data_IF_046389594325
#
_entry.id   IF_046389594325
#
_cell.length_a   1.000
_cell.length_b   1.000
_cell.length_c   1.000
_cell.angle_alpha   90.00
_cell.angle_beta   90.00
_cell.angle_gamma   90.00
#
_symmetry.space_group_name_H-M   'P 1'
#
loop_
_entity.id
_entity.type
_entity.pdbx_description
1 polymer ?
#
# COMPACT_ATOMS: atom_id res chain seq x y z
N UNK A 1 -17.44 10.45 -42.73
CA UNK A 1 -16.49 9.46 -42.67
C UNK A 1 -14.94 9.64 -42.70
N UNK A 2 -14.46 10.60 -43.86
CA UNK A 2 -12.84 10.86 -43.56
C UNK A 2 -12.63 11.93 -43.63
N UNK A 3 -13.33 12.91 -42.92
CA UNK A 3 -13.38 14.45 -43.03
C UNK A 3 -11.87 14.70 -41.91
N UNK A 4 -11.28 13.90 -40.69
CA UNK A 4 -10.24 14.01 -40.44
C UNK A 4 -9.10 13.08 -40.80
N UNK A 5 -9.09 12.10 -41.45
CA UNK A 5 -8.16 11.18 -42.30
C UNK A 5 -8.04 11.96 -43.63
N UNK A 6 -8.64 12.89 -44.01
CA UNK A 6 -8.44 13.64 -45.08
C UNK A 6 -7.13 14.60 -45.03
N UNK A 7 -6.88 14.82 -44.02
CA UNK A 7 -6.48 16.06 -43.28
C UNK A 7 -4.82 15.83 -42.77
N UNK A 8 -4.95 14.91 -42.99
CA UNK A 8 -4.01 14.38 -42.40
C UNK A 8 -2.73 13.79 -43.40
N UNK A 9 -1.28 13.68 -42.93
CA UNK A 9 -0.44 13.26 -43.54
C UNK A 9 -0.10 12.12 -43.48
N UNK A 10 0.64 11.00 -44.45
CA UNK A 10 0.79 9.57 -44.44
C UNK A 10 1.63 9.24 -42.67
N UNK A 11 2.30 10.04 -42.32
CA UNK A 11 2.90 9.72 -40.89
C UNK A 11 2.11 10.08 -40.17
N UNK A 12 1.50 10.90 -39.86
CA UNK A 12 0.13 11.41 -39.18
C UNK A 12 -0.96 10.33 -38.69
N UNK A 13 -1.14 9.60 -40.36
CA UNK A 13 -2.34 8.53 -40.76
C UNK A 13 -2.17 7.43 -39.31
N UNK A 14 -0.86 7.25 -39.67
CA UNK A 14 -0.21 5.87 -38.89
C UNK A 14 -0.22 6.28 -37.69
N UNK A 15 0.20 7.23 -37.02
CA UNK A 15 0.33 8.28 -35.70
C UNK A 15 -1.36 8.01 -35.15
N UNK A 16 -2.54 8.73 -35.96
CA UNK A 16 -3.74 8.77 -35.61
C UNK A 16 -4.78 7.20 -35.46
N UNK A 17 -3.92 6.55 -36.33
CA UNK A 17 -4.72 5.23 -35.79
C UNK A 17 -3.86 4.51 -34.70
N UNK A 18 -2.17 4.75 -34.32
CA UNK A 18 -2.30 4.43 -33.13
C UNK A 18 -2.62 4.77 -31.62
N UNK A 19 -3.05 6.37 -31.75
CA UNK A 19 -3.98 6.42 -30.97
C UNK A 19 -5.19 6.69 -30.84
N UNK A 20 -5.56 5.86 -31.63
CA UNK A 20 -7.19 5.48 -32.53
C UNK A 20 -7.92 6.65 -32.41
N UNK A 21 -7.67 7.96 -33.12
CA UNK A 21 -8.55 8.73 -33.52
C UNK A 21 -9.04 8.56 -35.20
N UNK A 22 -8.45 7.56 -35.80
CA UNK A 22 -8.44 6.44 -37.10
C UNK A 22 -9.11 5.02 -36.21
N UNK A 23 -9.90 4.45 -37.34
CA UNK A 23 -10.52 3.35 -37.31
C UNK A 23 -9.52 2.84 -38.77
N UNK A 24 -9.52 1.50 -38.99
CA UNK A 24 -8.91 0.91 -40.08
C UNK A 24 -9.79 0.19 -40.45
N UNK A 25 -10.05 -0.27 -41.89
CA UNK A 25 -11.32 -0.67 -42.63
C UNK A 25 -11.21 -2.36 -42.78
N UNK A 26 -11.83 -3.23 -42.25
CA UNK A 26 -11.17 -4.39 -42.10
C UNK A 26 -11.05 -5.07 -43.66
N UNK A 27 -11.91 -4.50 -44.39
CA UNK A 27 -11.75 -5.43 -45.85
C UNK A 27 -10.52 -4.55 -46.73
N UNK A 28 -10.34 -3.27 -46.43
CA UNK A 28 -9.53 -2.86 -47.78
C UNK A 28 -8.31 -2.04 -46.92
N UNK A 29 -7.69 -1.18 -47.55
CA UNK A 29 -6.27 -0.30 -46.90
C UNK A 29 -6.88 1.19 -46.35
N UNK A 30 -8.16 0.99 -46.72
CA UNK A 30 -8.62 2.58 -46.52
C UNK A 30 -8.77 2.65 -44.73
N UNK A 31 -8.70 4.47 -43.99
CA UNK A 31 -8.69 4.06 -43.04
C UNK A 31 -10.35 4.89 -42.85
N UNK A 32 -10.97 5.19 -41.38
CA UNK A 32 -12.32 6.22 -41.57
C UNK A 32 -12.51 6.73 -40.16
N UNK A 33 -12.67 8.48 -40.01
CA UNK A 33 -12.47 8.69 -38.56
C UNK A 33 -13.06 7.91 -37.76
N UNK A 34 -12.71 7.71 -36.21
CA UNK A 34 -13.27 6.71 -35.23
C UNK A 34 -14.55 7.97 -34.38
N UNK A 35 -14.50 9.01 -34.42
CA UNK A 35 -15.59 10.20 -33.80
C UNK A 35 -16.06 10.47 -35.17
N UNK A 36 -17.65 10.67 -35.35
CA UNK A 36 -18.40 11.05 -35.88
C UNK A 36 -19.99 11.88 -35.71
N UNK A 37 -19.94 12.84 -36.34
CA UNK A 37 -21.10 13.38 -35.63
C UNK A 37 -21.16 13.40 -34.40
N UNK A 38 -20.12 13.54 -33.19
CA UNK A 38 -20.17 13.95 -31.94
C UNK A 38 -19.54 15.39 -31.69
N UNK A 39 -20.56 15.52 -30.72
CA UNK A 39 -19.45 16.47 -29.60
C UNK A 39 -18.36 16.18 -29.26
N UNK A 40 -17.30 16.66 -29.50
CA UNK A 40 -15.63 16.06 -28.86
C UNK A 40 -15.10 16.69 -27.58
N UNK A 41 -15.18 16.06 -26.54
CA UNK A 41 -14.01 16.61 -24.68
C UNK A 41 -13.19 16.36 -24.85
N UNK A 42 -12.27 17.17 -25.37
CA UNK A 42 -10.60 16.95 -25.32
C UNK A 42 -9.94 16.58 -23.44
N UNK A 43 -9.62 15.65 -23.81
CA UNK A 43 -8.93 14.68 -22.44
C UNK A 43 -7.55 15.13 -22.56
N UNK A 44 -7.14 15.56 -21.65
CA UNK A 44 -5.72 16.61 -20.63
C UNK A 44 -5.04 15.69 -19.69
N UNK A 45 -3.80 15.39 -20.33
CA UNK A 45 -3.02 15.10 -19.37
C UNK A 45 -2.60 16.33 -17.96
N UNK A 46 -1.66 16.14 -17.17
CA UNK A 46 -1.66 17.19 -15.86
C UNK A 46 -0.88 18.36 -16.79
N UNK A 47 -0.23 17.85 -17.20
CA UNK A 47 0.81 19.45 -18.23
C UNK A 47 -0.43 20.11 -19.45
N UNK A 48 -1.38 19.77 -19.65
CA UNK A 48 -2.71 20.37 -20.05
C UNK A 48 -2.40 19.44 -21.80
N UNK A 49 -1.70 18.81 -22.40
CA UNK A 49 -1.72 18.10 -23.76
C UNK A 49 -2.89 17.12 -23.98
N UNK A 50 -3.41 17.45 -24.89
CA UNK A 50 -4.57 16.49 -25.58
C UNK A 50 -4.15 15.35 -25.65
N UNK A 51 -4.56 14.31 -24.68
CA UNK A 51 -4.61 12.39 -24.48
C UNK A 51 -5.40 11.75 -25.56
N UNK A 52 -6.26 12.29 -25.68
CA UNK A 52 -7.72 11.41 -26.20
C UNK A 52 -8.90 12.40 -26.11
N UNK A 53 -10.22 12.05 -26.62
CA UNK A 53 -11.25 12.29 -27.05
C UNK A 53 -12.32 11.72 -26.20
N UNK A 54 -13.39 12.23 -25.26
CA UNK A 54 -14.54 12.09 -25.13
C UNK A 54 -15.60 12.62 -26.50
N UNK A 55 -16.60 11.77 -26.78
CA UNK A 55 -17.82 11.89 -27.47
C UNK A 55 -19.33 11.64 -27.66
N UNK A 56 -19.67 12.46 -27.78
CA UNK A 56 -21.25 12.24 -27.19
C UNK A 56 -22.09 12.77 -28.63
N UNK A 57 -22.96 11.70 -29.37
CA UNK A 57 -23.34 11.28 -30.64
C UNK A 57 -24.54 12.69 -30.60
N UNK A 58 -24.45 13.02 -31.64
CA UNK A 58 -25.56 14.12 -31.76
C UNK A 58 -26.33 13.30 -32.75
N UNK A 59 -28.08 13.37 -32.08
CA UNK A 59 -28.95 12.35 -33.30
C UNK A 59 -28.94 10.93 -32.91
N UNK A 60 -29.05 10.15 -33.24
CA UNK A 60 -29.66 8.76 -33.23
C UNK A 60 -28.37 8.06 -33.76
N UNK A 61 -28.06 6.92 -32.66
CA UNK A 61 -26.53 6.26 -32.86
C UNK A 61 -26.48 5.87 -31.64
N UNK A 62 -25.54 4.61 -31.59
CA UNK A 62 -24.78 3.89 -30.34
C UNK A 62 -23.50 4.08 -30.72
N UNK A 63 -22.38 3.48 -29.53
CA UNK A 63 -23.35 3.96 -28.16
C UNK A 63 -23.34 5.94 -28.07
N UNK A 64 -24.57 6.16 -26.85
CA UNK A 64 -24.08 7.74 -26.75
C UNK A 64 -23.08 8.40 -26.25
N UNK A 65 -22.18 7.94 -25.47
CA UNK A 65 -20.94 8.10 -25.53
C UNK A 65 -19.84 7.36 -25.84
N UNK A 66 -18.50 7.88 -26.18
CA UNK A 66 -17.21 7.07 -26.74
C UNK A 66 -16.20 7.61 -26.41
N UNK A 67 -15.43 7.31 -25.70
CA UNK A 67 -13.84 7.64 -25.50
C UNK A 67 -12.88 7.20 -26.89
N UNK A 68 -11.81 7.47 -26.72
CA UNK A 68 -10.66 6.98 -27.14
C UNK A 68 -10.18 6.07 -26.49
N UNK A 69 -10.02 4.68 -27.55
CA UNK A 69 -9.57 3.72 -27.06
C UNK A 69 -8.30 3.86 -25.86
N UNK A 70 -7.72 2.65 -25.12
CA UNK A 70 -6.41 2.41 -24.97
C UNK A 70 -5.06 3.17 -25.71
N UNK A 71 -4.13 3.81 -25.28
CA UNK A 71 -3.06 3.89 -26.14
C UNK A 71 -1.69 4.47 -25.37
N UNK A 72 -0.93 4.61 -26.16
CA UNK A 72 0.69 5.16 -25.15
C UNK A 72 0.62 6.39 -24.62
N UNK A 73 -0.57 7.40 -25.04
CA UNK A 73 -0.91 8.76 -24.34
C UNK A 73 -2.19 8.79 -23.53
N UNK A 74 -3.03 7.66 -23.71
CA UNK A 74 -4.45 7.61 -22.71
C UNK A 74 -4.52 6.42 -22.37
N UNK A 75 -4.92 6.16 -20.83
CA UNK A 75 -4.78 5.21 -20.42
C UNK A 75 -6.11 6.26 -19.28
N UNK A 76 -7.74 5.29 -19.36
CA UNK A 76 -9.04 5.90 -18.66
C UNK A 76 -8.23 5.65 -17.53
N UNK A 77 -7.71 4.65 -16.90
CA UNK A 77 -7.45 4.38 -15.09
C UNK A 77 -6.91 5.07 -15.08
N UNK A 78 -6.44 5.84 -15.29
CA UNK A 78 -5.37 6.98 -14.78
C UNK A 78 -5.49 8.09 -14.93
N UNK A 79 -6.27 8.91 -16.27
CA UNK A 79 -6.80 10.09 -16.15
C UNK A 79 -8.23 10.21 -15.64
N UNK A 80 -8.53 11.66 -15.41
CA UNK A 80 -9.47 12.48 -14.70
C UNK A 80 -10.12 13.28 -15.56
N UNK A 81 -11.19 13.32 -16.33
CA UNK A 81 -11.71 14.58 -17.12
C UNK A 81 -11.84 15.66 -16.28
N UNK A 82 -11.25 16.81 -16.38
CA UNK A 82 -11.34 17.80 -16.25
C UNK A 82 -10.25 18.54 -14.69
N UNK A 83 -9.05 17.12 -14.67
CA UNK A 83 -8.29 17.52 -13.52
C UNK A 83 -7.20 18.47 -13.59
N UNK A 84 -6.86 18.31 -15.36
CA UNK A 84 -6.09 20.07 -15.46
C UNK A 84 -6.31 21.32 -15.44
N UNK A 85 -7.70 21.19 -15.93
CA UNK A 85 -8.37 23.07 -15.55
C UNK A 85 -8.80 22.78 -13.65
N UNK A 86 -9.21 21.91 -13.20
CA UNK A 86 -9.42 21.83 -11.96
C UNK A 86 -8.42 21.84 -10.69
N UNK A 87 -7.12 21.26 -10.99
CA UNK A 87 -5.84 20.98 -10.60
C UNK A 87 -5.67 22.15 -9.23
N UNK A 88 -5.95 23.35 -9.73
CA UNK A 88 -5.43 24.31 -9.03
C UNK A 88 -6.43 24.78 -7.90
N UNK A 89 -7.98 25.06 -8.13
CA UNK A 89 -8.81 25.24 -7.68
C UNK A 89 -9.20 23.71 -6.62
N UNK A 90 -8.25 22.88 -6.74
CA UNK A 90 -9.04 21.75 -5.88
C UNK A 90 -7.56 22.11 -5.39
N UNK A 91 -6.74 22.01 -5.32
CA UNK A 91 -5.23 22.28 -4.54
C UNK A 91 -5.73 23.47 -3.35
N UNK A 92 -6.42 24.71 -3.79
CA UNK A 92 -6.79 25.72 -2.51
C UNK A 92 -8.24 25.81 -1.64
N UNK A 93 -8.68 24.43 -2.24
CA UNK A 93 -9.72 24.05 -1.47
C UNK A 93 -9.16 22.99 -0.61
N UNK A 94 -8.30 21.58 -0.95
CA UNK A 94 -7.89 20.71 -0.26
C UNK A 94 -9.16 19.58 -0.76
N UNK A 95 -9.83 19.81 -1.17
CA UNK A 95 -11.43 19.20 -1.74
C UNK A 95 -11.22 18.68 -3.65
N UNK A 96 -11.66 17.54 -3.93
CA UNK A 96 -12.06 17.19 -5.39
C UNK A 96 -13.59 17.38 -4.59
N UNK A 97 -14.57 17.11 -6.06
CA UNK A 97 -15.93 16.63 -6.26
C UNK A 97 -15.74 15.91 -7.11
N UNK A 98 -15.85 14.83 -7.29
CA UNK A 98 -15.83 13.52 -8.23
C UNK A 98 -17.52 13.28 -8.57
N UNK A 99 -18.05 13.88 -9.60
CA UNK A 99 -19.29 13.20 -10.53
C UNK A 99 -19.21 12.09 -11.62
N UNK A 100 -19.88 11.45 -11.97
CA UNK A 100 -20.36 9.99 -12.69
C UNK A 100 -20.02 10.72 -14.37
N UNK A 101 -20.15 12.16 -14.68
CA UNK A 101 -20.38 12.43 -16.35
C UNK A 101 -19.51 13.35 -16.56
N UNK A 102 -19.30 13.48 -17.77
CA UNK A 102 -18.59 14.49 -18.75
C UNK A 102 -20.02 15.85 -18.09
N UNK A 103 -20.91 15.74 -18.78
CA UNK A 103 -21.98 16.77 -18.52
C UNK A 103 -22.17 17.33 -16.92
N UNK A 104 -22.17 16.35 -16.24
CA UNK A 104 -22.47 16.95 -14.51
C UNK A 104 -21.27 18.06 -14.40
N UNK A 105 -19.47 17.36 -15.14
CA UNK A 105 -18.83 18.11 -14.67
C UNK A 105 -18.99 19.79 -15.06
N UNK A 106 -19.11 19.34 -16.66
CA UNK A 106 -19.01 20.60 -17.14
C UNK A 106 -20.29 21.81 -16.50
N UNK A 107 -21.18 21.24 -16.81
CA UNK A 107 -22.66 22.13 -16.22
C UNK A 107 -22.35 22.23 -14.62
N UNK A 108 -21.76 21.95 -13.79
CA UNK A 108 -21.09 22.43 -12.15
C UNK A 108 -19.95 23.47 -12.31
N UNK A 109 -19.02 23.08 -13.59
CA UNK A 109 -18.09 24.26 -13.95
C UNK A 109 -18.80 25.66 -14.23
N UNK A 110 -19.63 25.62 -15.16
CA UNK A 110 -20.28 26.26 -15.90
C UNK A 110 -20.76 27.55 -14.66
N UNK A 111 -21.30 26.56 -13.63
CA UNK A 111 -22.44 26.96 -12.49
C UNK A 111 -20.87 27.82 -11.24
N UNK A 112 -19.96 27.98 -11.47
CA UNK A 112 -18.98 28.20 -10.53
C UNK A 112 -18.04 27.54 -9.41
N UNK A 113 -18.52 25.81 -9.86
CA UNK A 113 -18.28 24.96 -9.23
C UNK A 113 -16.81 24.16 -9.78
N UNK A 114 -15.57 24.37 -9.87
CA UNK A 114 -14.37 24.99 -9.96
C UNK A 114 -13.68 23.42 -9.89
N UNK A 115 -13.79 23.10 -8.91
CA UNK A 115 -13.17 21.76 -8.37
C UNK A 115 -13.16 20.53 -8.36
N UNK A 116 -13.90 19.87 -10.12
CA UNK A 116 -14.81 19.14 -10.40
C UNK A 116 -14.08 18.24 -11.22
N UNK A 117 -13.89 16.62 -11.24
CA UNK A 117 -13.48 15.94 -12.01
C UNK A 117 -14.23 14.52 -12.04
N UNK A 118 -14.55 14.18 -13.45
CA UNK A 118 -15.19 12.59 -13.38
C UNK A 118 -13.84 11.86 -14.26
N UNK A 119 -14.67 10.53 -13.98
CA UNK A 119 -14.02 9.45 -14.34
C UNK A 119 -13.82 8.89 -16.40
N UNK A 120 -13.41 8.64 -16.75
CA UNK A 120 -13.86 8.08 -17.94
C UNK A 120 -14.55 7.32 -18.76
N UNK A 121 -16.02 7.37 -18.15
CA UNK A 121 -16.86 6.40 -18.38
C UNK A 121 -16.60 4.54 -17.58
N UNK A 122 -16.04 5.00 -16.66
CA UNK A 122 -16.22 3.63 -16.24
C UNK A 122 -16.22 3.96 -14.49
N UNK A 123 -16.37 3.07 -13.10
CA UNK A 123 -15.84 3.40 -11.86
C UNK A 123 -14.64 3.67 -12.08
N UNK A 124 -14.81 4.62 -10.51
CA UNK A 124 -13.23 5.70 -10.23
C UNK A 124 -12.53 4.40 -10.04
N UNK A 125 -11.11 4.89 -10.27
CA UNK A 125 -10.37 3.76 -9.93
C UNK A 125 -9.43 4.00 -8.60
N UNK A 126 -8.36 3.05 -8.15
CA UNK A 126 -7.18 3.28 -6.72
C UNK A 126 -6.38 3.86 -7.61
N UNK A 127 -5.76 4.15 -8.82
CA UNK A 127 -4.84 5.26 -9.57
C UNK A 127 -5.19 6.40 -9.51
N UNK A 128 -6.56 6.79 -10.13
CA UNK A 128 -7.10 7.69 -9.90
C UNK A 128 -7.32 8.46 -8.38
N UNK A 129 -7.56 7.96 -7.41
CA UNK A 129 -8.31 8.54 -5.97
C UNK A 129 -6.38 8.65 -5.65
N UNK A 130 -5.63 8.20 -6.07
CA UNK A 130 -4.04 8.24 -5.86
C UNK A 130 -3.75 9.57 -6.12
N UNK A 131 -3.94 9.33 -7.71
CA UNK A 131 -3.64 10.98 -8.78
C UNK A 131 -4.49 12.62 -7.67
N UNK A 132 -5.61 12.18 -7.37
CA UNK A 132 -6.20 12.99 -6.57
C UNK A 132 -5.33 13.09 -5.36
N UNK A 133 -5.47 12.37 -4.87
CA UNK A 133 -4.44 12.95 -3.07
C UNK A 133 -3.40 13.65 -2.97
N UNK A 134 -2.63 13.56 -4.67
CA UNK A 134 -1.92 14.91 -5.30
C UNK A 134 -1.98 16.18 -4.78
N UNK A 135 -3.21 16.39 -4.95
CA UNK A 135 -3.99 18.15 -5.23
C UNK A 135 -4.84 17.84 -4.14
N UNK A 136 -5.35 17.06 -3.27
CA UNK A 136 -6.42 17.26 -2.53
C UNK A 136 -6.40 16.19 -1.69
N UNK A 137 -6.64 16.87 -0.28
CA UNK A 137 -6.80 15.97 1.57
C UNK A 137 -7.98 15.67 0.85
N UNK A 138 -9.39 15.46 0.57
CA UNK A 138 -10.80 15.10 0.27
C UNK A 138 -10.98 14.63 -0.45
N UNK A 139 -11.74 14.25 -1.34
CA UNK A 139 -12.69 13.72 -1.91
C UNK A 139 -14.28 13.35 -1.73
N UNK A 140 -15.31 14.15 -2.55
CA UNK A 140 -16.06 13.79 -2.30
C UNK A 140 -16.98 13.26 -3.40
N UNK A 141 -17.54 12.17 -3.63
CA UNK A 141 -18.43 11.14 -4.49
C UNK A 141 -19.70 12.41 -4.75
N UNK A 142 -19.85 12.99 -5.58
CA UNK A 142 -21.37 13.58 -5.44
C UNK A 142 -22.00 12.89 -7.02
N UNK A 143 -22.76 11.76 -6.13
CA UNK A 143 -23.59 10.80 -6.94
C UNK A 143 -25.44 10.86 -7.03
N UNK A 144 -25.88 10.54 -8.17
CA UNK A 144 -27.28 10.27 -8.30
C UNK A 144 -28.00 9.58 -6.69
N UNK A 145 -28.79 10.07 -6.26
CA UNK A 145 -29.73 9.48 -4.87
C UNK A 145 -30.37 8.33 -5.61
N UNK A 146 -29.93 7.40 -6.33
CA UNK A 146 -30.34 6.08 -6.89
C UNK A 146 -29.74 4.43 -6.60
N UNK A 147 -30.05 3.40 -6.49
CA UNK A 147 -29.07 2.49 -6.34
C UNK A 147 -27.93 2.21 -7.09
N UNK A 148 -27.79 3.06 -8.39
CA UNK A 148 -26.75 3.13 -8.83
C UNK A 148 -25.35 3.70 -8.16
N UNK A 149 -26.13 5.01 -8.12
CA UNK A 149 -24.97 6.06 -7.42
C UNK A 149 -24.56 5.44 -5.80
N UNK A 150 -25.46 4.49 -4.93
CA UNK A 150 -25.31 4.24 -3.95
C UNK A 150 -24.17 3.25 -4.20
N UNK A 151 -24.60 2.32 -4.83
CA UNK A 151 -23.42 0.58 -5.32
C UNK A 151 -21.94 1.96 -6.09
N UNK A 152 -22.05 2.70 -6.34
CA UNK A 152 -20.95 3.66 -6.76
C UNK A 152 -19.98 3.86 -5.92
N UNK A 153 -20.63 4.56 -4.78
CA UNK A 153 -20.11 5.11 -3.53
C UNK A 153 -19.91 3.64 -2.69
N UNK A 154 -20.45 2.85 -2.48
CA UNK A 154 -19.66 1.44 -1.65
C UNK A 154 -18.67 1.10 -2.56
N UNK A 155 -18.40 0.68 -3.64
CA UNK A 155 -17.40 0.33 -4.44
C UNK A 155 -15.90 0.86 -4.19
N UNK A 156 -16.56 2.32 -4.13
CA UNK A 156 -15.35 3.60 -3.76
C UNK A 156 -14.53 4.00 -3.07
N UNK A 157 -15.19 3.32 -1.64
CA UNK A 157 -14.69 3.77 -0.51
C UNK A 157 -13.46 2.78 0.09
N UNK A 158 -13.14 1.12 -0.69
CA UNK A 158 -12.40 0.98 -0.23
C UNK A 158 -10.85 1.35 -0.75
N UNK A 159 -11.03 2.36 -1.98
CA UNK A 159 -9.95 2.74 -2.83
C UNK A 159 -9.58 4.17 -1.82
N UNK A 160 -10.37 4.79 -1.70
CA UNK A 160 -10.24 5.88 -0.52
C UNK A 160 -9.24 5.55 0.65
N UNK A 161 -9.85 4.46 1.36
CA UNK A 161 -8.97 4.19 1.98
C UNK A 161 -7.47 3.45 1.93
N UNK A 162 -7.57 2.62 0.61
CA UNK A 162 -6.20 1.94 0.29
C UNK A 162 -5.27 3.31 0.13
N UNK A 163 -5.72 4.55 -0.49
CA UNK A 163 -4.89 5.09 -0.81
C UNK A 163 -4.74 6.59 0.55
N UNK A 164 -5.19 6.01 1.55
CA UNK A 164 -5.28 7.13 2.57
C UNK A 164 -5.69 8.17 2.60
N UNK A 165 -6.77 8.77 1.70
CA UNK A 165 -7.48 10.15 1.61
C UNK A 165 -8.76 10.21 2.11
N UNK A 166 -9.66 11.35 2.67
CA UNK A 166 -10.45 11.26 3.34
C UNK A 166 -11.44 11.63 2.04
N UNK A 167 -12.67 10.31 2.56
CA UNK A 167 -13.65 9.97 1.19
C UNK A 167 -14.86 10.41 1.88
N UNK A 168 -16.01 11.46 1.34
CA UNK A 168 -17.23 11.67 1.41
C UNK A 168 -18.19 10.84 0.07
N UNK A 169 -19.69 11.42 1.05
CA UNK A 169 -20.50 11.33 -0.24
C UNK A 169 -21.68 12.29 0.09
N UNK A 170 -22.21 13.06 -0.91
CA UNK A 170 -22.93 13.48 -1.28
C UNK A 170 -24.03 12.64 -2.11
N UNK A 171 -25.03 12.76 -1.64
CA UNK A 171 -26.45 12.20 -2.61
C UNK A 171 -27.17 12.96 -3.25
N UNK A 172 -27.51 13.15 -4.04
CA UNK A 172 -28.87 13.83 -4.59
C UNK A 172 -29.89 13.38 -4.12
N UNK A 173 -30.77 14.83 -4.36
CA UNK A 173 -32.74 13.64 -4.36
C UNK A 173 -32.84 13.13 -5.47
N UNK A 174 -33.77 12.43 -4.95
CA UNK A 174 -34.60 11.36 -5.87
C UNK A 174 -34.52 11.99 -7.35
N UNK A 175 -34.24 11.62 -8.19
CA UNK A 175 -34.54 12.21 -9.97
C UNK A 175 -33.30 13.33 -10.05
N UNK A 176 -32.44 13.93 -9.18
CA UNK A 176 -31.20 14.97 -9.73
C UNK A 176 -30.63 13.96 -9.86
N UNK A 177 -29.82 14.28 -11.36
CA UNK A 177 -28.68 14.07 -11.38
C UNK A 177 -27.96 15.72 -11.09
N UNK A 178 -26.31 15.60 -10.87
CA UNK A 178 -26.10 17.08 -10.44
C UNK A 178 -26.05 18.32 -11.49
N UNK A 179 -26.46 17.52 -12.76
CA UNK A 179 -26.93 18.75 -14.02
C UNK A 179 -28.11 19.72 -13.76
N UNK A 180 -29.02 18.74 -13.75
CA UNK A 180 -30.58 18.85 -13.58
C UNK A 180 -30.14 20.00 -12.09
N UNK A 181 -29.84 19.11 -10.59
CA UNK A 181 -29.74 19.93 -9.19
C UNK A 181 -29.31 21.42 -9.45
N UNK A 182 -27.70 21.53 -10.29
CA UNK A 182 -26.87 22.89 -9.95
C UNK A 182 -28.04 23.38 -10.68
N UNK A 183 -28.97 23.66 -11.54
CA UNK A 183 -29.87 24.34 -12.69
C UNK A 183 -31.07 24.76 -12.09
N UNK A 184 -31.69 24.17 -10.92
CA UNK A 184 -32.48 24.40 -10.29
C UNK A 184 -32.49 25.20 -8.90
N UNK A 185 -31.22 24.52 -8.21
CA UNK A 185 -31.29 25.25 -6.83
C UNK A 185 -30.17 26.02 -6.45
N UNK A 186 -29.11 26.03 -7.70
CA UNK A 186 -28.03 27.25 -8.21
C UNK A 186 -26.85 26.23 -7.05
N UNK A 187 -25.37 27.36 -7.24
CA UNK A 187 -24.19 26.64 -6.82
C UNK A 187 -24.48 26.54 -5.24
N UNK A 188 -24.92 27.26 -5.04
CA UNK A 188 -24.32 27.44 -3.03
C UNK A 188 -25.75 26.68 -2.51
N UNK A 189 -26.44 26.07 -3.09
CA UNK A 189 -27.23 24.51 -2.57
C UNK A 189 -26.58 23.28 -2.54
N UNK A 190 -25.84 23.55 -3.71
CA UNK A 190 -24.97 22.17 -4.51
C UNK A 190 -23.82 22.16 -3.12
N UNK A 191 -22.95 23.22 -3.28
CA UNK A 191 -21.93 23.33 -2.45
C UNK A 191 -22.20 23.39 -0.79
N UNK A 192 -23.24 23.70 -0.25
CA UNK A 192 -24.16 23.14 0.75
C UNK A 192 -24.10 21.84 1.01
N UNK A 193 -24.77 21.32 0.17
CA UNK A 193 -24.89 19.84 -0.31
C UNK A 193 -23.75 18.62 -0.20
N UNK A 194 -22.57 19.30 -0.83
CA UNK A 194 -21.17 18.85 -0.90
C UNK A 194 -20.69 19.05 1.10
N UNK A 195 -20.99 19.78 1.40
CA UNK A 195 -20.05 20.26 2.92
C UNK A 195 -20.77 19.13 3.43
N UNK A 196 -22.32 18.83 3.40
CA UNK A 196 -23.04 18.08 4.49
C UNK A 196 -22.84 16.75 3.94
N UNK A 197 -22.25 16.28 3.20
CA UNK A 197 -21.99 14.99 2.69
C UNK A 197 -21.33 14.20 4.01
N UNK A 198 -21.49 12.89 3.98
CA UNK A 198 -21.29 12.15 4.81
C UNK A 198 -20.27 11.16 4.46
N UNK A 199 -19.08 10.94 5.35
CA UNK A 199 -18.32 9.95 5.59
C UNK A 199 -18.44 8.66 5.04
N UNK A 200 -17.53 8.30 3.89
CA UNK A 200 -18.09 7.23 3.06
C UNK A 200 -17.90 6.02 4.40
N UNK A 201 -17.11 5.97 4.78
CA UNK A 201 -17.16 4.75 6.42
C UNK A 201 -18.70 4.61 7.03
N UNK A 202 -18.93 5.83 7.65
CA UNK A 202 -20.44 5.95 7.83
C UNK A 202 -21.78 6.03 7.19
N UNK A 203 -21.31 6.03 5.90
CA UNK A 203 -22.12 6.14 4.66
C UNK A 203 -22.68 4.20 4.40
N UNK A 204 -21.26 3.85 4.16
CA UNK A 204 -21.57 2.26 3.93
C UNK A 204 -22.13 1.60 5.22
N UNK A 205 -21.69 1.39 6.48
CA UNK A 205 -22.22 0.82 7.32
C UNK A 205 -23.58 1.51 7.32
N UNK A 206 -24.15 2.76 7.04
CA UNK A 206 -25.69 2.66 7.81
C UNK A 206 -26.58 2.43 6.35
N UNK A 207 -25.94 1.94 5.17
CA UNK A 207 -26.21 1.33 3.81
C UNK A 207 -26.51 -0.45 4.28
N UNK A 208 -25.38 -0.59 5.04
CA UNK A 208 -25.30 -2.40 5.25
C UNK A 208 -26.20 -2.66 6.32
N UNK A 209 -26.29 -1.81 6.91
CA UNK A 209 -27.65 -1.71 8.38
C UNK A 209 -28.39 -1.72 8.08
N UNK A 210 -28.86 -0.79 6.87
CA UNK A 210 -30.42 -0.72 6.87
C UNK A 210 -30.59 -1.67 5.70
N UNK A 211 -30.11 -2.81 4.70
CA UNK A 211 -30.04 -3.55 4.28
C UNK A 211 -29.98 -5.13 5.00
N UNK A 212 -29.26 -5.13 6.60
CA UNK A 212 -29.28 -6.62 6.67
C UNK A 212 -29.91 -6.17 8.01
N UNK A 213 -30.40 -5.56 8.46
CA UNK A 213 -30.76 -4.91 10.14
C UNK A 213 -29.58 -5.15 11.01
N UNK A 214 -29.75 -5.21 12.08
CA UNK A 214 -28.72 -5.73 13.31
C UNK A 214 -28.95 -6.69 14.45
N UNK A 215 -29.75 -8.08 13.72
CA UNK A 215 -29.89 -9.31 14.31
C UNK A 215 -28.56 -9.85 13.78
N UNK A 216 -28.32 -11.05 15.01
CA UNK A 216 -26.98 -11.99 14.78
C UNK A 216 -26.75 -12.14 13.33
N UNK A 217 -27.53 -12.34 12.59
CA UNK A 217 -27.46 -13.06 10.87
C UNK A 217 -27.27 -11.62 10.47
N UNK A 218 -27.77 -10.73 10.52
CA UNK A 218 -27.45 -9.07 9.63
C UNK A 218 -25.96 -8.75 10.22
N UNK A 219 -25.52 -8.82 11.37
CA UNK A 219 -24.21 -8.39 11.93
C UNK A 219 -23.34 -9.10 11.45
N UNK A 220 -23.41 -10.78 11.32
CA UNK A 220 -22.23 -11.40 10.25
C UNK A 220 -22.70 -11.18 9.13
N UNK A 221 -23.37 -10.86 8.04
CA UNK A 221 -23.38 -10.69 6.44
C UNK A 221 -22.52 -9.16 6.78
N UNK A 222 -23.26 -8.19 7.03
CA UNK A 222 -22.59 -6.61 7.34
C UNK A 222 -20.88 -6.86 7.57
N UNK A 223 -20.63 -8.01 8.17
CA UNK A 223 -19.37 -8.18 8.14
C UNK A 223 -18.36 -8.76 7.51
N UNK A 224 -19.29 -9.64 6.52
CA UNK A 224 -18.62 -10.24 4.90
C UNK A 224 -18.34 -8.99 3.92
N UNK A 225 -19.42 -8.21 4.24
CA UNK A 225 -19.51 -6.82 3.53
C UNK A 225 -18.12 -5.79 3.42
N UNK A 226 -17.87 -6.28 4.69
CA UNK A 226 -16.90 -5.50 5.06
C UNK A 226 -16.00 -5.18 4.76
N UNK A 227 -15.21 -6.97 4.76
CA UNK A 227 -14.09 -7.31 5.14
C UNK A 227 -13.46 -6.93 3.15
N UNK A 228 -14.16 -6.08 2.08
CA UNK A 228 -12.26 -5.81 1.36
C UNK A 228 -12.57 -4.11 1.68
N UNK A 229 -13.33 -3.35 2.56
CA UNK A 229 -12.57 -2.06 2.98
C UNK A 229 -11.86 -2.62 4.13
N UNK A 230 -11.47 -3.57 5.26
CA UNK A 230 -11.07 -3.63 6.39
C UNK A 230 -9.31 -4.80 5.72
N UNK A 231 -9.25 -5.13 4.30
CA UNK A 231 -8.43 -5.51 3.74
C UNK A 231 -7.48 -4.65 2.76
N UNK A 232 -8.49 -3.81 2.61
CA UNK A 232 -7.67 -2.40 1.60
C UNK A 232 -7.11 -1.42 2.56
N UNK A 233 -7.19 -1.25 3.96
CA UNK A 233 -6.25 -0.77 4.65
C UNK A 233 -4.76 -0.52 4.49
N UNK A 234 -4.40 0.20 4.68
CA UNK A 234 -2.22 0.37 3.81
C UNK A 234 -1.55 -0.30 5.14
N UNK A 235 -2.10 -0.08 5.85
CA UNK A 235 -1.57 -0.47 7.25
C UNK A 235 -2.09 -1.09 8.69
N UNK A 236 -1.15 -1.94 9.22
CA UNK A 236 -1.94 -2.70 10.25
C UNK A 236 -2.62 -1.99 11.36
N UNK A 237 -2.05 -0.79 11.63
CA UNK A 237 -2.81 0.49 12.82
C UNK A 237 -3.93 0.90 11.93
N UNK A 238 -3.93 1.57 10.40
CA UNK A 238 -5.16 1.83 9.80
C UNK A 238 -6.26 0.83 10.12
N UNK A 239 -5.73 -0.53 9.92
CA UNK A 239 -6.72 -1.41 9.64
C UNK A 239 -7.24 -1.98 11.32
N UNK A 240 -6.47 -1.68 12.30
CA UNK A 240 -6.85 -1.75 13.75
C UNK A 240 -8.26 -0.90 14.02
N UNK A 241 -7.43 0.57 13.61
CA UNK A 241 -8.41 1.62 14.05
C UNK A 241 -9.73 1.42 13.12
N UNK A 242 -9.71 0.92 11.91
CA UNK A 242 -11.07 0.52 11.39
C UNK A 242 -11.68 -0.45 11.65
N UNK A 243 -11.43 -1.27 12.22
CA UNK A 243 -11.82 -2.74 12.64
C UNK A 243 -12.50 -2.03 14.22
N UNK A 244 -11.81 -1.48 14.72
CA UNK A 244 -12.21 -1.01 16.28
C UNK A 244 -13.81 0.03 16.03
N UNK A 245 -13.56 0.98 15.10
CA UNK A 245 -14.55 1.80 14.54
C UNK A 245 -16.08 0.79 14.19
N UNK A 246 -16.12 -0.07 13.15
CA UNK A 246 -16.81 -1.10 12.68
C UNK A 246 -17.34 -1.91 14.19
N UNK A 247 -16.63 -2.44 14.86
CA UNK A 247 -16.92 -3.23 16.07
C UNK A 247 -17.77 -2.77 16.94
N UNK A 248 -17.38 -1.51 17.47
CA UNK A 248 -18.16 -0.25 18.58
C UNK A 248 -19.36 -0.21 17.84
N UNK A 249 -19.72 0.15 16.77
CA UNK A 249 -21.03 0.95 15.69
C UNK A 249 -21.98 -0.68 15.66
N UNK A 250 -21.04 -1.77 15.42
CA UNK A 250 -21.82 -3.12 15.44
C UNK A 250 -22.40 -4.23 16.50
N UNK A 251 -21.67 -3.01 17.89
CA UNK A 251 -21.97 -3.75 19.31
C UNK A 251 -21.63 -5.48 19.13
N UNK A 252 -19.93 -5.19 18.71
CA UNK A 252 -19.50 -6.87 18.72
C UNK A 252 -17.94 -6.09 18.64
N UNK A 253 -17.18 -7.35 18.94
CA UNK A 253 -15.78 -7.28 19.62
C UNK A 253 -14.87 -7.15 18.44
N UNK A 254 -13.71 -6.05 18.71
CA UNK A 254 -12.48 -6.18 17.20
C UNK A 254 -12.42 -7.77 17.15
N UNK A 255 -11.94 -8.25 17.98
CA UNK A 255 -11.51 -9.89 17.82
C UNK A 255 -12.33 -10.05 16.98
N UNK A 256 -13.69 -10.55 17.38
CA UNK A 256 -14.76 -11.07 16.50
C UNK A 256 -14.89 -10.50 15.33
N UNK A 257 -15.00 -9.62 15.62
CA UNK A 257 -14.76 -9.19 13.73
C UNK A 257 -13.93 -8.77 13.07
N UNK A 258 -12.66 -9.09 13.39
CA UNK A 258 -11.00 -9.36 13.05
C UNK A 258 -11.36 -10.87 11.95
N UNK A 259 -12.10 -11.86 13.57
CA UNK A 259 -12.21 -13.52 12.86
C UNK A 259 -13.25 -13.39 11.98
N UNK A 260 -14.08 -12.52 11.57
CA UNK A 260 -15.33 -12.79 10.78
C UNK A 260 -14.64 -12.23 9.27
N UNK A 261 -13.79 -11.12 9.43
CA UNK A 261 -13.41 -10.51 8.33
C UNK A 261 -12.36 -11.56 7.73
N UNK A 262 -12.04 -12.40 7.62
CA UNK A 262 -11.25 -13.63 7.51
C UNK A 262 -9.97 -13.68 7.84
N UNK A 263 -9.13 -12.76 8.84
CA UNK A 263 -8.14 -12.87 9.94
C UNK A 263 -8.06 -13.59 10.71
N UNK A 264 -8.49 -15.25 10.78
CA UNK A 264 -7.73 -16.06 11.75
C UNK A 264 -7.93 -17.27 11.00
N UNK A 265 -6.59 -17.71 10.67
CA UNK A 265 -6.83 -19.64 11.17
C UNK A 265 -6.84 -19.21 12.81
N UNK A 266 -8.13 -19.86 13.05
CA UNK A 266 -8.30 -20.08 14.99
C UNK A 266 -6.90 -19.74 15.95
N UNK A 267 -7.64 -18.85 16.44
CA UNK A 267 -7.23 -18.32 17.90
C UNK A 267 -7.32 -20.08 18.60
N UNK A 268 -6.17 -20.17 19.33
CA UNK A 268 -5.89 -21.23 20.73
C UNK A 268 -5.10 -20.59 21.67
N UNK A 269 -5.74 -20.02 22.43
CA UNK A 269 -5.77 -19.55 23.64
C UNK A 269 -4.71 -18.11 24.25
N UNK A 270 -4.95 -16.85 24.42
CA UNK A 270 -4.68 -16.38 25.20
C UNK A 270 -4.04 -16.44 25.98
N UNK A 271 -3.06 -16.72 26.69
CA UNK A 271 -2.57 -16.54 28.12
C UNK A 271 -1.20 -15.24 27.74
N UNK A 272 -1.27 -13.85 28.31
CA UNK A 272 -0.74 -13.00 28.84
C UNK A 272 -0.46 -12.96 30.31
N UNK A 273 0.59 -13.04 30.95
CA UNK A 273 1.63 -12.20 30.26
C UNK A 273 3.10 -12.52 31.47
N UNK A 274 4.52 -12.69 30.43
CA UNK A 274 5.22 -12.06 31.74
C UNK A 274 6.67 -11.88 31.11
N UNK A 275 7.11 -11.25 30.97
CA UNK A 275 8.62 -10.68 30.93
C UNK A 275 8.74 -9.92 29.58
N UNK A 276 9.65 -9.07 28.94
CA UNK A 276 10.68 -8.67 28.89
C UNK A 276 10.36 -6.88 28.57
N UNK A 277 10.53 -6.02 29.47
CA UNK A 277 10.68 -4.41 29.19
C UNK A 277 11.81 -4.04 29.04
N UNK A 278 12.17 -2.97 28.25
CA UNK A 278 13.19 -2.01 28.53
C UNK A 278 14.26 -2.11 27.23
N UNK A 279 14.34 -3.01 25.87
CA UNK A 279 15.56 -2.99 25.36
C UNK A 279 15.76 -2.33 23.93
N UNK A 280 14.34 -2.12 23.38
CA UNK A 280 13.78 -2.05 21.92
C UNK A 280 14.07 -0.69 21.52
N UNK A 281 14.38 0.20 22.57
CA UNK A 281 14.45 2.00 21.88
C UNK A 281 16.45 2.09 21.88
N UNK A 282 16.87 1.38 21.86
CA UNK A 282 18.29 1.52 21.71
C UNK A 282 19.52 0.49 21.07
N UNK A 283 18.76 -0.36 20.17
CA UNK A 283 19.70 -0.95 19.44
C UNK A 283 20.16 -0.19 18.38
N UNK A 284 21.73 -0.94 18.34
CA UNK A 284 22.72 -0.48 17.24
C UNK A 284 22.46 -0.70 15.93
N UNK A 285 22.63 0.07 14.90
CA UNK A 285 22.56 -0.32 13.31
C UNK A 285 23.70 -0.92 12.86
N UNK A 286 23.23 -2.52 12.16
CA UNK A 286 24.14 -3.30 11.59
C UNK A 286 24.87 -2.38 10.85
N UNK A 287 26.24 -3.44 10.93
CA UNK A 287 27.40 -3.15 9.75
C UNK A 287 27.46 -4.15 8.67
N UNK A 288 28.15 -3.54 7.63
CA UNK A 288 27.36 -4.02 6.22
C UNK A 288 27.72 -5.75 6.33
N UNK A 289 28.89 -6.13 6.71
CA UNK A 289 29.11 -7.36 7.20
C UNK A 289 28.16 -7.87 7.98
N UNK A 290 27.50 -7.64 9.25
CA UNK A 290 26.35 -8.12 9.87
C UNK A 290 25.24 -7.69 9.13
N UNK A 291 25.04 -7.22 8.54
CA UNK A 291 23.41 -6.63 7.00
C UNK A 291 23.51 -8.27 6.65
N UNK A 292 24.50 -8.46 5.65
CA UNK A 292 24.66 -9.87 4.75
C UNK A 292 24.57 -10.74 5.89
N UNK A 293 25.48 -11.37 7.01
CA UNK A 293 25.02 -11.94 7.77
C UNK A 293 23.58 -11.96 7.86
N UNK A 294 22.86 -11.65 8.63
CA UNK A 294 21.69 -11.45 8.98
C UNK A 294 20.63 -12.00 7.94
N UNK A 295 21.05 -11.41 6.48
CA UNK A 295 20.23 -11.91 5.44
C UNK A 295 20.74 -13.14 5.31
N UNK A 296 21.86 -13.34 5.10
CA UNK A 296 22.21 -15.33 4.89
C UNK A 296 21.65 -15.94 5.91
N UNK A 297 21.42 -15.65 6.81
CA UNK A 297 20.77 -16.47 8.79
C UNK A 297 19.18 -16.49 7.75
N UNK A 298 18.92 -15.79 7.89
CA UNK A 298 16.94 -15.26 7.46
C UNK A 298 16.63 -15.82 6.32
N UNK A 299 17.57 -16.17 5.03
CA UNK A 299 17.66 -17.01 3.93
C UNK A 299 17.60 -18.39 3.52
N UNK A 300 18.79 -18.73 4.80
CA UNK A 300 19.27 -19.62 4.96
C UNK A 300 18.97 -20.61 6.50
N UNK A 301 17.47 -20.94 6.61
CA UNK A 301 17.09 -21.52 8.14
C UNK A 301 17.88 -22.84 8.51
N UNK A 302 18.46 -23.44 7.50
CA UNK A 302 19.10 -25.09 7.44
C UNK A 302 20.80 -24.72 8.51
N UNK A 303 20.94 -24.01 7.92
CA UNK A 303 22.08 -23.00 8.48
C UNK A 303 22.27 -22.26 9.74
N UNK A 304 21.34 -22.41 10.69
CA UNK A 304 20.27 -21.64 11.71
C UNK A 304 21.50 -22.06 13.28
N UNK A 305 21.60 -23.50 12.85
CA UNK A 305 21.91 -24.13 14.24
C UNK A 305 24.15 -24.15 13.95
N UNK A 306 24.09 -24.65 13.20
CA UNK A 306 25.94 -23.85 12.93
C UNK A 306 26.48 -22.44 12.55
N UNK A 307 25.36 -21.69 12.37
CA UNK A 307 25.86 -20.12 12.74
C UNK A 307 25.90 -19.75 14.32
N UNK A 308 24.80 -20.39 14.48
CA UNK A 308 24.89 -20.86 16.55
C UNK A 308 26.41 -20.65 17.05
N UNK A 309 26.24 -22.06 16.91
CA UNK A 309 27.49 -22.58 17.35
C UNK A 309 28.64 -22.11 16.86
N UNK A 310 29.15 -21.10 16.06
CA UNK A 310 30.16 -20.72 15.49
C UNK A 310 30.89 -19.06 15.75
N UNK A 311 29.53 -18.52 16.37
CA UNK A 311 29.35 -17.22 17.29
C UNK A 311 28.56 -16.25 16.60
N UNK A 312 27.42 -16.53 16.42
CA UNK A 312 26.46 -16.02 15.71
C UNK A 312 26.13 -14.41 16.75
N UNK A 313 25.40 -15.09 17.82
CA UNK A 313 25.01 -14.29 18.92
C UNK A 313 26.05 -12.98 19.35
N UNK A 314 26.83 -13.77 19.58
CA UNK A 314 27.90 -12.68 19.60
C UNK A 314 28.61 -11.60 18.91
N UNK A 315 28.43 -12.16 17.66
CA UNK A 315 28.54 -10.98 16.44
C UNK A 315 27.37 -10.08 16.43
N UNK A 316 26.10 -10.56 16.68
CA UNK A 316 24.71 -9.85 16.75
C UNK A 316 24.63 -9.03 17.99
N UNK A 317 25.56 -9.18 19.21
CA UNK A 317 25.09 -8.44 20.45
C UNK A 317 24.90 -7.34 20.54
N UNK A 318 23.55 -7.24 20.91
CA UNK A 318 23.54 -5.31 20.73
C UNK A 318 23.02 -4.52 19.83
N UNK A 319 22.66 -5.15 18.80
CA UNK A 319 22.00 -4.44 17.61
C UNK A 319 20.65 -5.36 16.94
N UNK A 320 20.02 -4.90 15.98
CA UNK A 320 18.80 -5.07 15.69
C UNK A 320 18.88 -6.79 15.27
N UNK A 321 19.90 -7.08 15.08
CA UNK A 321 20.31 -8.08 14.54
C UNK A 321 20.04 -9.65 15.61
N UNK A 322 20.59 -9.25 16.89
CA UNK A 322 20.23 -9.52 18.06
C UNK A 322 18.61 -10.21 18.24
N UNK A 323 17.37 -9.20 18.23
CA UNK A 323 16.39 -8.97 17.88
C UNK A 323 16.22 -10.69 17.25
N UNK A 324 16.66 -10.36 15.89
CA UNK A 324 15.99 -11.11 14.99
C UNK A 324 16.72 -12.84 15.07
N UNK A 325 17.52 -13.08 15.40
CA UNK A 325 18.22 -14.05 16.23
C UNK A 325 17.66 -14.64 17.27
N UNK A 326 17.41 -13.99 18.42
CA UNK A 326 16.32 -14.48 19.16
C UNK A 326 15.06 -14.84 19.53
N UNK A 327 14.57 -14.52 17.96
CA UNK A 327 13.22 -14.52 17.59
C UNK A 327 13.14 -16.24 16.88
N UNK A 328 14.57 -15.87 15.78
CA UNK A 328 14.51 -17.26 14.97
C UNK A 328 15.30 -18.15 16.11
N UNK A 329 15.46 -18.41 17.89
CA UNK A 329 15.97 -19.21 18.45
C UNK A 329 14.52 -19.44 18.71
N UNK A 330 13.53 -18.48 19.09
CA UNK A 330 12.29 -19.13 19.62
C UNK A 330 11.39 -19.87 18.71
N UNK A 331 11.70 -19.68 17.78
CA UNK A 331 11.10 -20.65 16.15
C UNK A 331 11.60 -21.66 16.33
N UNK A 332 12.78 -21.77 16.09
CA UNK A 332 13.58 -22.86 16.06
C UNK A 332 12.73 -23.91 17.63
N UNK A 333 13.05 -23.42 18.59
CA UNK A 333 12.70 -24.22 20.23
C UNK A 333 11.23 -24.30 20.17
N UNK A 334 10.52 -23.88 19.40
CA UNK A 334 8.53 -24.12 19.49
C UNK A 334 8.26 -25.15 18.28
N UNK A 335 8.78 -25.10 16.91
CA UNK A 335 8.20 -25.61 15.98
C UNK A 335 9.29 -26.77 15.77
N UNK A 336 10.47 -26.56 15.91
CA UNK A 336 11.19 -27.33 15.95
C UNK A 336 12.10 -27.06 13.97
N UNK A 337 11.57 -26.43 13.47
CA UNK A 337 12.24 -25.38 11.95
C UNK A 337 11.86 -24.03 12.15
N UNK A 338 12.50 -23.37 10.82
CA UNK A 338 12.17 -21.85 11.00
C UNK A 338 11.97 -21.78 9.77
N UNK A 339 10.60 -20.96 9.61
CA UNK A 339 10.02 -20.32 8.27
C UNK A 339 10.31 -18.97 8.16
N UNK A 340 10.83 -18.36 7.23
CA UNK A 340 11.25 -16.56 6.87
C UNK A 340 9.57 -16.03 7.23
N UNK A 341 8.96 -16.17 6.56
CA UNK A 341 7.48 -16.10 6.71
C UNK A 341 6.72 -15.67 7.69
N UNK A 342 6.79 -16.93 8.53
CA UNK A 342 6.81 -17.43 10.16
C UNK A 342 7.62 -15.92 11.05
N UNK A 343 9.09 -15.86 10.92
CA UNK A 343 9.90 -15.06 11.67
C UNK A 343 9.33 -13.58 11.26
N UNK A 344 8.57 -13.08 9.95
CA UNK A 344 8.27 -12.00 9.82
C UNK A 344 7.18 -11.60 10.39
N UNK A 345 6.01 -12.75 11.20
CA UNK A 345 5.03 -12.20 11.40
C UNK A 345 5.07 -12.33 13.02
N UNK A 346 6.44 -13.00 13.82
CA UNK A 346 6.42 -12.86 15.17
C UNK A 346 6.91 -11.81 15.24
N UNK A 347 7.59 -10.84 14.55
CA UNK A 347 8.16 -9.78 14.93
C UNK A 347 7.57 -8.60 14.86
N UNK A 348 7.33 -7.75 15.92
CA UNK A 348 6.78 -6.62 15.88
C UNK A 348 6.95 -5.40 15.67
N UNK A 349 5.94 -4.90 15.03
CA UNK A 349 5.95 -3.58 13.46
C UNK A 349 6.90 -2.69 14.17
N UNK A 350 8.04 -2.72 13.51
CA UNK A 350 9.41 -1.54 13.51
C UNK A 350 10.75 -2.56 12.80
N UNK A 351 11.95 -1.53 13.45
CA UNK A 351 13.13 -1.81 11.68
C UNK A 351 13.51 -3.35 11.56
N UNK A 352 13.50 -4.19 12.90
CA UNK A 352 13.88 -5.70 12.51
C UNK A 352 12.83 -6.06 11.70
N UNK A 353 11.07 -5.67 11.42
CA UNK A 353 10.20 -6.48 10.78
C UNK A 353 10.53 -5.82 9.29
N UNK A 354 11.01 -4.51 9.06
CA UNK A 354 10.99 -3.85 7.98
C UNK A 354 12.40 -4.09 7.21
N UNK A 355 13.52 -4.75 7.72
CA UNK A 355 14.63 -5.16 7.22
C UNK A 355 14.61 -6.65 7.13
N UNK A 356 13.74 -7.35 7.62
CA UNK A 356 13.32 -8.85 7.29
C UNK A 356 12.10 -8.89 6.00
N UNK A 357 11.65 -8.08 6.30
CA UNK A 357 10.31 -7.69 5.14
C UNK A 357 11.75 -7.67 3.79
N UNK A 358 12.86 -6.78 3.73
CA UNK A 358 13.18 -6.37 2.46
C UNK A 358 14.16 -7.38 2.37
N UNK A 359 14.57 -8.41 2.85
CA UNK A 359 15.48 -9.60 2.66
C UNK A 359 14.85 -10.83 1.78
N UNK A 360 13.57 -10.57 2.03
CA UNK A 360 12.23 -11.74 1.59
C UNK A 360 11.79 -10.92 0.13
N UNK A 361 12.15 -9.92 -0.03
CA UNK A 361 11.04 -9.28 -1.08
C UNK A 361 12.52 -8.92 -2.50
N UNK A 362 14.14 -8.67 -1.80
CA UNK A 362 14.80 -8.68 -2.76
C UNK A 362 15.95 -9.40 -2.15
N UNK A 363 15.52 -11.09 -2.66
CA UNK A 363 16.42 -12.30 -2.26
C UNK A 363 17.79 -11.49 -3.18
N UNK A 364 19.25 -11.71 -2.12
CA UNK A 364 20.62 -10.98 -2.66
C UNK A 364 20.40 -12.41 -3.52
N UNK A 365 21.26 -12.37 -5.44
CA UNK A 365 21.92 -13.09 -5.71
C UNK A 365 23.27 -13.37 -4.81
N UNK A 366 23.48 -14.80 -4.44
CA UNK A 366 24.54 -14.94 -3.58
C UNK A 366 25.19 -16.16 -3.91
N UNK A 367 25.99 -16.63 -4.85
CA UNK A 367 26.76 -17.78 -5.25
C UNK A 367 27.42 -17.74 -3.56
N UNK A 368 27.54 -19.09 -3.27
CA UNK A 368 28.54 -19.68 -2.94
C UNK A 368 29.63 -19.51 -1.88
N UNK A 369 28.81 -18.31 -0.75
CA UNK A 369 29.99 -17.94 0.40
C UNK A 369 29.92 -18.66 1.68
N UNK A 370 28.94 -19.91 1.59
CA UNK A 370 28.72 -19.85 2.81
C UNK A 370 29.71 -19.89 4.32
N UNK A 371 31.19 -20.50 4.00
CA UNK A 371 32.13 -20.85 4.80
C UNK A 371 32.92 -19.52 5.04
N UNK A 372 33.18 -18.26 4.21
CA UNK A 372 33.36 -16.91 4.35
C UNK A 372 32.73 -16.52 5.73
N UNK A 373 31.34 -16.94 5.85
CA UNK A 373 30.28 -16.36 6.98
C UNK A 373 30.67 -17.06 8.54
N UNK A 374 31.21 -18.42 7.81
CA UNK A 374 31.82 -19.28 9.55
C UNK A 374 33.04 -18.72 9.65
N UNK A 375 34.02 -18.72 8.80
CA UNK A 375 35.12 -18.24 8.96
C UNK A 375 35.20 -17.14 9.76
N UNK A 376 34.23 -16.39 9.39
CA UNK A 376 34.07 -14.72 10.02
C UNK A 376 33.80 -14.44 11.46
N UNK A 377 32.94 -15.52 11.50
CA UNK A 377 32.21 -15.87 12.64
C UNK A 377 33.27 -16.52 13.66
N UNK A 378 33.99 -17.58 13.45
CA UNK A 378 34.79 -18.18 14.68
C UNK A 378 36.10 -16.62 14.53
N UNK A 379 37.10 -16.38 13.99
CA UNK A 379 37.36 -14.84 14.17
C UNK A 379 36.67 -13.89 14.73
N UNK A 380 35.72 -13.72 14.51
CA UNK A 380 35.20 -12.92 15.91
C UNK A 380 34.97 -12.96 17.27
N UNK A 381 34.56 -14.05 17.31
CA UNK A 381 34.38 -15.52 18.48
C UNK A 381 35.82 -15.17 19.29
N UNK A 382 36.80 -15.77 18.66
CA UNK A 382 38.17 -15.43 19.28
C UNK A 382 38.20 -14.07 19.63
N UNK A 383 38.23 -13.35 18.96
CA UNK A 383 38.77 -11.74 18.82
C UNK A 383 38.27 -10.83 20.15
N UNK A 384 36.92 -11.37 20.48
CA UNK A 384 35.99 -10.90 21.64
C UNK A 384 36.01 -12.15 22.86
N UNK A 385 36.89 -12.95 22.61
CA UNK A 385 37.19 -13.91 23.98
C UNK A 385 38.68 -13.26 24.14
N UNK A 386 39.34 -13.31 23.34
CA UNK A 386 40.70 -12.69 23.10
C UNK A 386 40.79 -11.01 24.06
N UNK A 387 39.72 -10.19 23.92
CA UNK A 387 39.70 -8.86 24.75
C UNK A 387 39.36 -8.88 25.95
N UNK A 388 37.50 -9.83 26.40
CA UNK A 388 37.50 -10.45 27.40
C UNK A 388 38.79 -10.73 28.32
N UNK A 389 39.88 -11.49 27.86
CA UNK A 389 40.85 -12.14 28.51
C UNK A 389 41.96 -11.06 29.18
N UNK A 390 41.76 -9.96 27.79
CA UNK A 390 43.02 -8.78 28.45
C UNK A 390 41.84 -7.83 28.93
N UNK A 391 40.97 -7.45 29.49
CA UNK A 391 40.50 -6.39 30.48
C UNK A 391 40.27 -7.71 31.80
N UNK A 392 40.19 -8.73 31.48
CA UNK A 392 40.85 -10.05 32.80
C UNK A 392 42.01 -9.46 33.64
N UNK A 393 42.82 -9.68 32.76
CA UNK A 393 43.92 -9.40 32.86
C UNK A 393 44.42 -8.27 33.78
N UNK A 394 43.88 -7.02 32.79
CA UNK A 394 44.12 -5.94 33.02
C UNK A 394 43.76 -5.28 35.30
N UNK A 395 42.58 -6.05 35.08
CA UNK A 395 41.95 -6.17 36.43
C UNK A 395 42.38 -6.83 37.63
N UNK A 396 42.69 -8.29 36.96
CA UNK A 396 43.83 -9.14 38.21
C UNK A 396 45.16 -8.33 38.06
N UNK A 397 45.80 -7.60 37.24
CA UNK A 397 47.23 -6.71 37.57
C UNK A 397 46.67 -5.74 38.98
N UNK A 398 45.41 -4.88 38.50
CA UNK A 398 45.11 -4.01 39.33
C UNK A 398 45.15 -4.41 41.23
N UNK A 399 44.04 -5.83 40.83
CA UNK A 399 44.07 -6.14 41.98
C UNK A 399 45.33 -7.24 42.81
N UNK A 400 46.21 -7.26 42.29
CA UNK A 400 47.48 -7.98 43.04
C UNK A 400 47.18 -9.33 42.60
N UNK A 401 46.23 -9.77 42.33
CA UNK A 401 46.10 -12.24 42.04
C UNK A 401 46.83 -12.32 41.24
N UNK A 402 48.10 -13.00 41.99
CA UNK A 402 48.66 -13.28 41.01
C UNK A 402 48.74 -14.84 40.31
N UNK A 403 47.62 -15.78 40.87
CA UNK A 403 47.17 -16.91 40.86
C UNK A 403 46.36 -16.77 39.70
N UNK A 404 45.47 -15.66 39.78
CA UNK A 404 44.35 -15.49 38.79
C UNK A 404 45.33 -14.86 37.21
N UNK A 405 45.88 -14.07 37.51
CA UNK A 405 46.70 -13.31 36.04
C UNK A 405 47.35 -15.18 35.45
N UNK A 406 47.97 -15.55 36.45
CA UNK A 406 48.84 -17.16 35.73
C UNK A 406 47.89 -17.52 35.08
N UNK A 407 46.92 -18.03 35.33
CA UNK A 407 45.22 -18.58 34.96
C UNK A 407 45.30 -17.87 33.63
N UNK A 408 44.90 -16.85 33.78
CA UNK A 408 44.15 -15.92 32.50
C UNK A 408 45.47 -15.64 31.38
N UNK A 409 46.43 -15.72 31.91
CA UNK A 409 47.58 -15.81 31.21
C UNK A 409 47.86 -17.08 29.85
N UNK A 410 48.04 -18.12 31.02
CA UNK A 410 47.60 -19.06 30.32
C UNK A 410 46.51 -19.41 28.85
N UNK A 411 45.34 -18.73 29.51
CA UNK A 411 44.06 -19.22 28.72
C UNK A 411 44.43 -17.92 27.35
N UNK A 412 44.84 -16.70 27.75
CA UNK A 412 45.22 -16.23 26.36
C UNK A 412 46.91 -16.86 25.43
N UNK A 413 47.54 -17.44 25.97
CA UNK A 413 48.15 -18.07 24.82
C UNK A 413 47.39 -18.82 23.98
N UNK A 414 46.44 -19.53 24.78
CA UNK A 414 45.79 -20.32 23.59
C UNK A 414 44.89 -20.28 22.41
N UNK A 415 44.15 -19.19 23.25
CA UNK A 415 43.28 -18.16 22.40
C UNK A 415 44.13 -17.93 20.97
N UNK A 416 46.02 -17.10 21.51
CA UNK A 416 46.75 -16.44 20.50
C UNK A 416 46.65 -17.78 19.52
N UNK A 417 46.86 -19.12 20.05
CA UNK A 417 47.54 -20.02 19.07
C UNK A 417 46.50 -20.08 17.70
N UNK A 418 44.72 -20.30 18.27
CA UNK A 418 43.86 -20.66 17.69
C UNK A 418 43.92 -20.00 16.54
N UNK A 419 43.77 -18.63 16.92
CA UNK A 419 43.67 -17.01 16.08
C UNK A 419 44.71 -16.91 15.08
N UNK A 420 45.87 -17.67 15.44
CA UNK A 420 46.99 -17.74 14.42
C UNK A 420 46.58 -18.82 13.28
N UNK A 421 45.64 -19.94 13.79
CA UNK A 421 45.31 -21.11 13.13
C UNK A 421 44.19 -20.79 12.29
N UNK A 422 43.30 -19.91 12.67
CA UNK A 422 42.33 -19.79 11.69
C UNK A 422 42.58 -18.61 10.52
N UNK A 423 43.76 -18.02 10.29
CA UNK A 423 44.20 -17.28 9.65
C UNK A 423 44.52 -17.85 8.50
N UNK A 424 44.81 -19.18 8.08
CA UNK A 424 44.95 -19.58 7.14
C UNK A 424 43.95 -20.63 6.28
N UNK A 425 43.99 -20.11 4.92
CA UNK A 425 42.60 -20.35 4.16
C UNK A 425 42.35 -22.00 4.38
#
# INVERSE_FOLDING_TARGET
>A
WNFLGGQLTKGETQAALAVGLLNQKEKSRGTYDRFRDRVLFPIHDLSGRVCGFGGRIIGEGQPKYMNSPESPVYNKSRLLLGLYQAKEPIRQREQAILVEGNFDLVSLAVHGIDNVVAPLGTAVTREQIRLLKKFAEEGVLLFDGDQAGIKAAVRAAPLFLAEQMKGRVALLPKGHDPDTYVREHGAEALKKLVKEGQELSEFILSQLVERHGLSLEGKSRIAEELKPMMQAAASSLQRSVVVAHFADKLNITAEELSRLAGNEKSSREVIQPARRSLAANQAAALSSQQKKLVSFMVLNPDKFARLTEAGLRECLAGSIGEIIFLQMQELLAKSGMIEPEELLNQLPSGAERELVAGFLLNIPLTDDADEDFFHFLRQFKLKKQSDNILQSISKAQSEGNFEQLKKLLSKKQKIDRQMKQAVKP
#
